data_IF_507051868868
#
_entry.id   IF_507051868868
#
_cell.length_a   1.000
_cell.length_b   1.000
_cell.length_c   1.000
_cell.angle_alpha   90.00
_cell.angle_beta   90.00
_cell.angle_gamma   90.00
#
_symmetry.space_group_name_H-M   'P 1'
#
loop_
_entity.id
_entity.type
_entity.pdbx_description
1 polymer ?
#
# COMPACT_ATOMS: atom_id res chain seq x y z
N UNK A 1 1.56 4.78 -16.87
CA UNK A 1 1.31 3.91 -15.66
C UNK A 1 2.77 4.62 -14.61
N UNK A 2 1.87 4.59 -13.25
CA UNK A 2 2.48 4.81 -12.50
C UNK A 2 2.87 3.93 -11.25
N UNK A 3 4.16 4.09 -10.52
CA UNK A 3 4.36 3.21 -9.42
C UNK A 3 3.81 3.97 -7.79
N UNK A 4 3.07 3.13 -7.56
CA UNK A 4 2.07 3.88 -6.35
C UNK A 4 2.96 3.05 -4.94
N UNK A 5 2.66 3.43 -3.90
CA UNK A 5 2.83 2.85 -2.56
C UNK A 5 2.03 3.19 -1.25
N UNK A 6 1.20 2.71 -1.15
CA UNK A 6 -0.56 1.92 -0.66
C UNK A 6 0.55 1.55 0.74
N UNK A 7 -0.10 2.51 1.97
CA UNK A 7 0.65 1.85 3.01
C UNK A 7 -0.68 1.84 3.54
N UNK A 8 -0.87 0.73 4.53
CA UNK A 8 -2.20 0.86 5.48
C UNK A 8 -3.39 0.34 4.80
N UNK A 9 -3.57 -0.35 3.66
CA UNK A 9 -4.41 -0.20 2.93
C UNK A 9 -6.28 -0.87 3.79
N UNK A 10 -5.98 -1.78 4.66
CA UNK A 10 -7.57 -2.19 5.19
C UNK A 10 -8.49 -1.60 4.67
N UNK A 11 -9.45 -1.61 5.04
CA UNK A 11 -10.45 -1.85 4.22
C UNK A 11 -10.83 -0.47 3.28
N UNK A 12 -10.44 0.83 3.56
CA UNK A 12 -10.70 1.82 2.66
C UNK A 12 -9.45 1.55 1.89
N UNK A 13 -8.50 1.29 2.07
CA UNK A 13 -6.88 1.01 1.19
C UNK A 13 -7.78 0.11 0.19
N UNK A 14 -8.05 -0.58 0.55
CA UNK A 14 -8.63 -2.03 -0.44
C UNK A 14 -9.14 -1.63 -1.65
N UNK A 15 -10.28 -0.53 -1.30
CA UNK A 15 -10.97 -0.01 -2.77
C UNK A 15 -10.23 1.08 -3.52
N UNK A 16 -8.98 1.65 -2.97
CA UNK A 16 -7.56 2.46 -3.77
C UNK A 16 -7.05 1.72 -4.44
N UNK A 17 -7.02 0.20 -3.85
CA UNK A 17 -6.52 -0.31 -4.23
C UNK A 17 -6.79 -1.10 -5.96
N UNK A 18 -7.92 -1.17 -5.60
CA UNK A 18 -9.22 -1.77 -6.83
C UNK A 18 -8.59 -0.79 -8.18
N UNK A 19 -9.04 0.28 -7.55
CA UNK A 19 -8.99 1.48 -8.43
C UNK A 19 -8.13 1.40 -8.94
N UNK A 20 -6.99 1.89 -8.77
CA UNK A 20 -4.98 2.27 -9.32
C UNK A 20 -5.13 0.87 -10.12
N UNK A 21 -5.68 -0.37 -9.21
CA UNK A 21 -5.34 -1.55 -10.23
C UNK A 21 -6.55 -1.55 -11.85
N UNK A 22 -7.51 -1.01 -11.99
CA UNK A 22 -8.46 -0.68 -12.69
C UNK A 22 -7.70 0.04 -13.85
N UNK A 23 -7.08 1.31 -13.41
CA UNK A 23 -6.18 2.62 -13.88
C UNK A 23 -4.85 1.60 -14.84
N UNK A 24 -4.44 0.53 -14.38
CA UNK A 24 -3.05 -0.24 -14.85
C UNK A 24 -2.27 0.81 -14.19
N UNK A 25 -1.70 1.06 -12.84
CA UNK A 25 -0.88 1.60 -11.85
C UNK A 25 -0.27 0.37 -11.37
N UNK A 26 1.19 0.67 -11.09
CA UNK A 26 1.64 -0.87 -10.49
C UNK A 26 1.75 -0.18 -8.60
N UNK A 27 1.46 -1.10 -7.87
CA UNK A 27 1.02 -0.80 -6.56
C UNK A 27 1.51 -2.03 -5.72
N UNK A 28 2.47 -1.13 -4.62
CA UNK A 28 3.05 -1.88 -3.66
C UNK A 28 2.29 -1.60 -2.26
N UNK A 29 1.54 -2.52 -1.99
CA UNK A 29 0.69 -2.38 -0.65
C UNK A 29 1.64 -2.93 0.63
N UNK A 30 1.55 -2.04 1.67
CA UNK A 30 2.21 -2.28 2.35
C UNK A 30 1.17 -2.53 4.34
N UNK A 31 1.72 -3.44 4.97
CA UNK A 31 0.34 -2.99 6.12
C UNK A 31 1.09 -4.19 7.30
N UNK A 32 1.29 -3.84 8.47
CA UNK A 32 1.49 -4.44 9.92
C UNK A 32 0.54 -6.12 9.61
N UNK A 33 -0.13 -6.17 9.30
CA UNK A 33 -0.77 -7.04 9.27
C UNK A 33 -0.89 -7.81 8.14
N UNK A 34 -0.76 -9.41 8.09
CA UNK A 34 -0.66 -10.42 6.96
C UNK A 34 -2.16 -10.07 6.47
N UNK A 35 -2.92 -10.31 6.86
CA UNK A 35 -4.44 -10.95 6.32
C UNK A 35 -4.36 -9.47 5.51
N UNK A 36 -4.45 -8.04 6.14
CA UNK A 36 -4.96 -6.81 5.02
C UNK A 36 -3.80 -6.94 3.86
N UNK A 37 -2.31 -7.13 3.86
CA UNK A 37 -1.72 -7.31 2.56
C UNK A 37 -2.83 -8.50 1.48
N UNK A 38 -2.97 -9.66 2.26
CA UNK A 38 -3.43 -10.21 1.31
C UNK A 38 -4.39 -10.58 0.63
N UNK A 39 -5.54 -9.21 1.21
CA UNK A 39 -6.70 -8.80 0.91
C UNK A 39 -6.75 -7.86 -0.04
N UNK A 40 -5.54 -7.66 -0.43
CA UNK A 40 -5.57 -6.95 -1.55
C UNK A 40 -4.60 -7.24 -2.68
N UNK A 41 -4.08 -8.26 -2.29
CA UNK A 41 -2.32 -9.23 -3.29
C UNK A 41 -3.00 -9.00 -4.94
N UNK A 42 -4.55 -10.00 -5.39
CA UNK A 42 -5.09 -9.78 -6.54
C UNK A 42 -4.88 -8.59 -7.20
N UNK A 43 -4.89 -7.01 -5.96
CA UNK A 43 -4.86 -5.56 -6.98
C UNK A 43 -3.51 -5.04 -6.76
N UNK A 44 -2.63 -5.50 -6.64
CA UNK A 44 -1.38 -4.99 -6.46
C UNK A 44 -0.35 -6.15 -7.11
N UNK A 45 0.68 -5.06 -7.08
CA UNK A 45 1.83 -5.66 -8.14
C UNK A 45 2.51 -6.46 -7.07
N UNK A 46 3.13 -6.26 -5.50
CA UNK A 46 3.48 -6.52 -4.80
C UNK A 46 2.74 -6.28 -3.14
N UNK A 47 3.08 -6.71 -2.71
CA UNK A 47 2.62 -7.35 -0.91
C UNK A 47 3.50 -7.10 0.25
N UNK A 48 4.22 -6.39 0.90
CA UNK A 48 5.03 -6.60 2.20
C UNK A 48 4.15 -6.38 2.96
N UNK A 49 4.56 -7.30 4.45
CA UNK A 49 4.72 -6.93 5.67
C UNK A 49 5.33 -6.23 6.32
N UNK A 50 5.02 -5.27 7.18
CA UNK A 50 5.83 -4.24 8.02
C UNK A 50 4.89 -3.06 8.18
N UNK A 51 5.71 -2.48 9.18
CA UNK A 51 5.39 -0.89 10.03
C UNK A 51 6.03 0.05 8.73
N UNK A 52 4.61 0.28 8.42
CA UNK A 52 4.43 1.74 7.55
C UNK A 52 4.91 2.71 8.44
N UNK A 53 5.27 3.17 9.61
CA UNK A 53 5.48 4.42 10.08
C UNK A 53 7.40 4.30 10.41
N UNK A 54 7.76 3.12 10.20
CA UNK A 54 8.72 3.34 10.53
C UNK A 54 9.79 3.46 9.58
N UNK A 55 10.62 4.42 9.56
CA UNK A 55 11.22 5.15 8.39
C UNK A 55 12.37 4.06 7.95
N UNK A 56 12.88 3.48 8.65
CA UNK A 56 14.26 2.65 8.38
C UNK A 56 13.63 2.08 7.35
N UNK A 57 12.32 0.93 7.73
CA UNK A 57 11.41 -0.23 6.75
C UNK A 57 10.87 0.85 5.42
N UNK A 58 10.64 2.23 5.55
CA UNK A 58 10.26 2.60 4.44
C UNK A 58 11.61 3.09 3.36
N UNK A 59 12.57 3.08 3.93
CA UNK A 59 13.85 3.57 3.37
C UNK A 59 14.21 1.93 2.34
N UNK A 60 13.69 1.16 3.05
CA UNK A 60 14.44 -0.10 2.03
C UNK A 60 13.38 -0.79 1.05
N UNK A 61 12.29 -0.11 1.25
CA UNK A 61 11.29 -0.28 -0.03
C UNK A 61 11.61 0.43 -0.79
N UNK A 62 12.26 1.58 -1.11
CA UNK A 62 12.74 2.47 -1.86
C UNK A 62 11.97 3.43 -2.15
N UNK A 63 11.38 3.87 -1.37
CA UNK A 63 9.99 4.82 -0.66
C UNK A 63 10.32 5.94 -2.05
N UNK A 64 11.09 6.63 -2.08
CA UNK A 64 11.95 7.46 -3.05
C UNK A 64 11.79 7.24 -4.48
N UNK A 65 11.61 5.57 -5.10
CA UNK A 65 11.04 5.39 -6.32
C UNK A 65 9.96 5.47 -6.91
N UNK A 66 9.03 5.49 -5.84
CA UNK A 66 7.79 5.18 -6.20
C UNK A 66 7.09 6.68 -6.73
N UNK A 67 6.26 6.83 -7.86
CA UNK A 67 5.87 8.34 -8.52
C UNK A 67 4.82 9.20 -7.15
N UNK A 68 4.12 8.49 -6.36
CA UNK A 68 2.71 8.82 -5.60
C UNK A 68 2.81 7.74 -4.25
N UNK A 69 2.84 8.23 -3.17
CA UNK A 69 2.47 7.60 -2.02
C UNK A 69 1.26 7.82 -1.32
N UNK A 70 0.30 6.59 -0.93
CA UNK A 70 -0.79 6.87 -0.20
C UNK A 70 -0.85 6.44 1.14
N UNK A 71 -1.03 7.24 2.35
CA UNK A 71 -1.34 6.63 3.35
C UNK A 71 -2.52 6.94 3.73
N UNK A 72 -3.01 5.12 3.69
CA UNK A 72 -4.63 4.93 4.42
C UNK A 72 -4.91 4.33 5.57
N UNK A 73 -4.17 4.57 6.58
CA UNK A 73 -4.02 4.25 7.93
C UNK A 73 -4.86 4.92 8.22
N UNK A 74 -6.35 4.83 8.26
CA UNK A 74 -7.31 5.78 8.59
C UNK A 74 -8.43 5.15 9.40
N UNK A 75 -8.56 3.93 9.61
CA UNK A 75 -9.45 3.35 10.47
C UNK A 75 -9.33 3.77 11.96
N UNK A 76 -8.14 4.58 11.95
CA UNK A 76 -8.30 5.23 13.94
C UNK A 76 -8.54 6.76 13.99
N UNK A 77 -8.88 7.25 12.85
CA UNK A 77 -9.32 8.32 12.38
C UNK A 77 -10.82 9.00 13.42
N UNK A 78 -10.67 9.53 14.10
CA UNK A 78 -12.30 9.42 15.08
C UNK A 78 -12.37 10.96 14.57
#
# INVERSE_FOLDING_TARGET
>A
MKSILLIGPGRFGRHIAIKLHELNHQVMAVDKQEDRVEAVLPYVTNGQIGDGTNEDFLRSLGVRNFDVCIVAIGDNFQ
#
